data_IF_480669983719
#
_entry.id   IF_480669983719
#
_cell.length_a   1.000
_cell.length_b   1.000
_cell.length_c   1.000
_cell.angle_alpha   90.00
_cell.angle_beta   90.00
_cell.angle_gamma   90.00
#
_symmetry.space_group_name_H-M   'P 1'
#
loop_
_entity.id
_entity.type
_entity.pdbx_description
1 polymer ?
#
# COMPACT_ATOMS: atom_id res chain seq x y z
N UNK A 1 7.57 -0.80 -28.18
CA UNK A 1 8.19 0.45 -27.49
C UNK A 1 9.59 0.66 -27.89
N UNK A 2 9.84 2.20 -28.32
CA UNK A 2 11.18 2.33 -29.20
C UNK A 2 12.38 1.92 -28.25
N UNK A 3 13.19 1.81 -29.45
CA UNK A 3 14.67 1.25 -28.79
C UNK A 3 15.17 1.86 -27.88
N UNK A 4 15.26 3.03 -27.81
CA UNK A 4 15.77 4.32 -27.26
C UNK A 4 15.45 5.21 -26.28
N UNK A 5 13.96 5.01 -26.44
CA UNK A 5 12.97 6.59 -25.59
C UNK A 5 12.13 5.57 -25.09
N UNK A 6 12.25 5.80 -23.35
CA UNK A 6 11.44 5.09 -22.61
C UNK A 6 10.23 6.03 -22.05
N UNK A 7 9.04 6.07 -22.19
CA UNK A 7 7.67 7.10 -21.37
C UNK A 7 6.94 6.00 -20.84
N UNK A 8 7.08 6.67 -19.10
CA UNK A 8 6.30 5.71 -18.50
C UNK A 8 5.21 6.62 -17.33
N UNK A 9 3.91 5.74 -17.29
CA UNK A 9 3.24 6.86 -16.00
C UNK A 9 3.24 6.27 -15.28
N UNK A 10 3.32 6.64 -13.91
CA UNK A 10 3.66 6.35 -12.75
C UNK A 10 3.14 6.94 -11.26
N UNK A 11 2.76 6.50 -10.00
CA UNK A 11 2.26 6.99 -9.27
C UNK A 11 3.49 7.04 -8.13
N UNK A 12 3.38 7.93 -7.21
CA UNK A 12 4.16 8.24 -6.04
C UNK A 12 3.42 8.88 -5.35
N UNK A 13 3.99 8.64 -3.70
CA UNK A 13 3.32 9.16 -2.51
C UNK A 13 3.64 11.13 -2.49
N UNK A 14 2.81 12.01 -2.38
CA UNK A 14 3.39 12.92 -2.21
C UNK A 14 4.02 13.42 -0.78
N UNK A 15 3.67 13.12 -0.39
CA UNK A 15 3.69 13.84 1.61
C UNK A 15 3.63 12.36 2.39
N UNK A 16 5.01 11.84 2.43
CA UNK A 16 4.93 10.09 3.49
C UNK A 16 4.69 10.34 5.13
N UNK A 17 4.79 11.72 5.37
CA UNK A 17 4.19 11.69 6.69
C UNK A 17 2.99 12.00 6.94
N UNK A 18 2.18 12.36 5.98
CA UNK A 18 0.96 11.88 5.96
C UNK A 18 0.01 10.60 5.64
N UNK A 19 0.79 9.47 5.20
CA UNK A 19 0.66 8.34 5.13
C UNK A 19 0.65 8.03 6.80
N UNK A 20 1.43 8.14 7.29
CA UNK A 20 1.77 8.06 8.56
C UNK A 20 0.89 8.46 9.86
N UNK A 21 0.41 10.08 9.48
CA UNK A 21 -0.56 10.34 10.14
C UNK A 21 -1.41 10.01 10.40
N UNK A 22 -2.40 9.56 8.86
CA UNK A 22 -3.40 8.94 8.72
C UNK A 22 -3.87 7.36 8.32
N UNK A 23 -2.56 6.45 8.92
CA UNK A 23 -2.81 5.16 8.88
C UNK A 23 -1.92 4.87 9.94
N UNK A 24 -1.63 5.30 11.34
CA UNK A 24 -0.94 5.28 12.00
C UNK A 24 -0.50 3.96 12.94
N UNK A 25 -1.72 2.73 12.98
CA UNK A 25 -1.43 1.59 13.68
C UNK A 25 -0.90 0.78 12.53
N UNK A 26 -1.69 1.30 10.70
CA UNK A 26 -0.74 0.12 9.90
C UNK A 26 0.51 0.28 9.95
N UNK A 27 1.02 1.73 9.88
CA UNK A 27 2.18 2.03 10.27
C UNK A 27 3.02 1.72 11.22
N UNK A 28 2.55 1.29 12.16
CA UNK A 28 3.68 0.77 13.02
C UNK A 28 3.63 -0.86 12.81
N UNK A 29 2.64 -1.34 12.06
CA UNK A 29 2.49 -2.65 11.91
C UNK A 29 3.53 -3.10 10.53
N UNK A 30 3.14 -2.36 9.29
CA UNK A 30 4.44 -2.32 8.70
C UNK A 30 6.11 -2.05 8.85
N UNK A 31 6.14 -0.94 9.59
CA UNK A 31 7.39 -0.78 9.81
C UNK A 31 7.65 -0.47 11.43
N UNK A 32 7.36 -1.37 12.07
CA UNK A 32 7.61 -1.01 13.77
C UNK A 32 8.97 -0.71 14.33
N UNK A 33 10.17 -1.15 13.60
CA UNK A 33 11.65 -1.02 13.87
C UNK A 33 12.27 0.74 13.28
N UNK A 34 11.13 1.15 12.74
CA UNK A 34 11.19 2.50 12.27
C UNK A 34 11.82 2.33 10.47
N UNK A 35 11.62 3.14 9.75
CA UNK A 35 11.70 3.71 8.39
C UNK A 35 13.00 3.42 8.11
N UNK A 36 13.48 3.15 7.12
CA UNK A 36 15.01 2.77 6.18
C UNK A 36 15.16 4.47 5.50
N UNK A 37 16.35 5.12 6.25
CA UNK A 37 16.81 6.16 5.14
C UNK A 37 16.93 5.92 3.91
N UNK A 38 16.44 6.85 2.83
CA UNK A 38 16.72 6.47 1.61
C UNK A 38 15.63 5.47 1.17
N UNK A 39 14.73 4.68 1.56
CA UNK A 39 13.58 3.88 1.08
C UNK A 39 12.50 5.00 1.04
N UNK A 40 11.45 5.21 0.25
CA UNK A 40 10.00 5.37 0.05
C UNK A 40 8.90 4.54 1.05
N UNK A 41 8.59 5.49 2.03
CA UNK A 41 7.26 4.73 2.53
C UNK A 41 5.83 5.47 2.45
N UNK A 42 5.21 5.05 1.34
CA UNK A 42 3.59 5.74 0.50
C UNK A 42 3.25 4.93 1.17
N UNK A 43 1.54 5.06 -0.03
CA UNK A 43 0.51 4.25 0.57
C UNK A 43 1.03 2.73 -0.36
N UNK A 44 1.74 2.92 -1.59
CA UNK A 44 1.93 1.85 -2.06
C UNK A 44 2.56 0.60 -1.61
N UNK A 45 4.27 1.47 -0.59
CA UNK A 45 5.06 0.78 -0.05
C UNK A 45 3.84 -0.20 1.32
N UNK A 46 3.12 0.65 2.06
CA UNK A 46 2.66 0.33 3.20
C UNK A 46 1.92 -0.90 2.99
N UNK A 47 0.85 -0.73 1.64
CA UNK A 47 0.08 -1.49 1.29
C UNK A 47 0.90 -3.22 0.89
N UNK A 48 2.11 -3.39 0.22
CA UNK A 48 2.89 -4.15 0.13
C UNK A 48 3.56 -5.01 1.10
N UNK A 49 4.16 -3.90 2.15
CA UNK A 49 4.33 -4.20 3.26
C UNK A 49 3.59 -4.93 4.21
N UNK A 50 2.51 -4.84 4.28
CA UNK A 50 1.61 -5.21 5.02
C UNK A 50 1.14 -6.77 4.52
N UNK A 51 1.20 -6.63 3.55
CA UNK A 51 0.54 -7.71 2.53
C UNK A 51 1.86 -8.76 3.04
N UNK A 52 3.23 -8.80 2.27
CA UNK A 52 4.55 -8.91 2.72
C UNK A 52 4.39 -9.69 4.02
N UNK A 53 4.86 -8.65 4.81
CA UNK A 53 4.72 -9.19 6.34
C UNK A 53 3.49 -9.98 6.93
N UNK A 54 1.95 -10.39 6.21
CA UNK A 54 1.32 -10.73 6.52
C UNK A 54 1.07 -12.24 5.70
N UNK A 55 1.53 -12.23 4.60
CA UNK A 55 1.91 -13.75 3.84
C UNK A 55 3.21 -14.30 4.55
N UNK A 56 3.95 -13.85 5.20
CA UNK A 56 5.54 -14.25 5.86
C UNK A 56 4.71 -14.81 7.62
N UNK A 57 3.37 -14.36 8.05
CA UNK A 57 3.10 -14.77 9.14
C UNK A 57 4.22 -13.42 10.29
N UNK A 58 4.62 -12.65 10.24
CA UNK A 58 5.50 -11.72 11.05
C UNK A 58 5.18 -10.79 11.77
N UNK A 59 3.41 -10.52 11.34
CA UNK A 59 2.42 -9.70 11.73
C UNK A 59 2.22 -10.11 13.50
N UNK A 60 2.17 -9.31 14.29
CA UNK A 60 1.83 -10.07 15.60
C UNK A 60 0.36 -10.82 15.73
N UNK A 61 -0.07 -11.83 16.59
CA UNK A 61 -1.02 -12.94 16.07
C UNK A 61 -2.68 -12.07 16.28
N UNK A 62 -2.72 -11.10 17.03
CA UNK A 62 -4.07 -9.76 17.00
C UNK A 62 -3.65 -9.81 15.73
N UNK A 63 -2.51 -9.11 15.19
CA UNK A 63 -2.73 -8.15 13.47
C UNK A 63 -3.20 -9.14 12.74
N UNK A 64 -2.52 -10.44 12.39
CA UNK A 64 -3.10 -11.53 11.86
C UNK A 64 -4.78 -11.64 11.79
N UNK A 65 -5.05 -12.34 12.79
CA UNK A 65 -6.66 -11.97 12.85
C UNK A 65 -7.48 -10.92 12.33
N UNK A 66 -7.14 -9.67 13.16
CA UNK A 66 -7.26 -8.43 13.00
C UNK A 66 -7.90 -7.77 11.49
N UNK A 67 -6.69 -8.49 10.24
CA UNK A 67 -6.67 -7.95 9.41
C UNK A 67 -6.90 -8.98 8.16
N UNK A 68 -7.12 -10.13 8.65
CA UNK A 68 -7.71 -11.71 7.62
C UNK A 68 -6.85 -11.41 6.55
N UNK A 69 -7.70 -11.59 5.31
CA UNK A 69 -6.92 -11.52 4.14
C UNK A 69 -6.88 -10.18 3.24
N UNK A 70 -7.38 -9.36 3.93
CA UNK A 70 -7.28 -8.20 3.45
C UNK A 70 -5.83 -6.89 2.94
N UNK A 71 -4.91 -7.89 3.45
CA UNK A 71 -3.47 -7.02 2.64
C UNK A 71 -3.17 -8.06 1.37
N UNK A 72 -3.74 -9.09 1.15
CA UNK A 72 -3.77 -9.37 0.26
C UNK A 72 -4.66 -8.78 -0.85
N UNK A 73 -5.88 -8.47 -0.48
CA UNK A 73 -6.37 -7.58 -1.40
C UNK A 73 -5.74 -5.97 -1.56
N UNK A 74 -5.39 -5.46 -0.37
CA UNK A 74 -4.24 -4.43 -1.18
C UNK A 74 -3.22 -4.19 -2.08
N UNK A 75 -2.40 -5.87 -1.53
CA UNK A 75 -1.30 -6.22 -2.91
C UNK A 75 -2.11 -6.14 -3.92
N UNK A 76 -3.44 -6.82 -4.27
CA UNK A 76 -3.65 -6.95 -5.57
C UNK A 76 -4.35 -5.70 -6.10
N UNK A 77 -4.66 -4.76 -5.30
CA UNK A 77 -4.79 -3.16 -5.77
C UNK A 77 -3.96 -2.51 -6.31
N UNK A 78 -2.41 -3.05 -5.63
CA UNK A 78 -1.56 -1.96 -5.98
C UNK A 78 -1.11 -2.64 -7.32
N UNK A 79 -0.95 -4.03 -7.54
CA UNK A 79 -0.79 -4.41 -8.81
C UNK A 79 -1.88 -4.39 -10.20
N UNK A 80 -3.13 -3.75 -9.70
CA UNK A 80 -4.08 -3.79 -10.47
C UNK A 80 -3.80 -2.32 -11.11
N UNK A 81 -3.50 -1.11 -10.39
CA UNK A 81 -3.23 0.23 -10.18
C UNK A 81 -1.93 0.44 -11.69
N UNK A 82 -0.87 -0.59 -11.10
CA UNK A 82 0.60 -0.22 -11.78
C UNK A 82 -0.16 -1.09 -13.02
N UNK A 83 -0.68 -1.66 -13.62
CA UNK A 83 -1.22 -2.39 -14.28
C UNK A 83 -2.27 -1.29 -15.36
N UNK A 84 -2.74 -0.66 -14.76
CA UNK A 84 -3.73 0.47 -15.16
C UNK A 84 -2.41 1.84 -15.76
N UNK A 85 -2.05 2.08 -15.20
CA UNK A 85 -0.55 3.05 -15.54
C UNK A 85 0.43 2.60 -16.61
N UNK A 86 0.66 1.15 -16.46
CA UNK A 86 1.34 0.59 -17.63
C UNK A 86 0.43 0.51 -19.01
N UNK A 87 -0.61 0.15 -18.55
CA UNK A 87 -1.48 0.27 -19.73
C UNK A 87 -1.95 1.44 -20.49
N UNK A 88 -1.82 2.69 -19.42
CA UNK A 88 -2.28 4.32 -20.18
C UNK A 88 -3.39 4.30 -20.07
N UNK A 89 -3.89 3.68 -18.90
CA UNK A 89 -5.86 3.81 -18.41
C UNK A 89 -5.70 5.05 -17.04
N UNK A 90 -5.49 6.18 -17.36
CA UNK A 90 -5.51 7.18 -16.23
C UNK A 90 -6.72 7.14 -15.36
N UNK A 91 -7.57 7.22 -15.83
CA UNK A 91 -9.12 7.18 -15.11
C UNK A 91 -9.27 5.64 -14.43
N UNK A 92 -8.77 4.15 -14.98
CA UNK A 92 -8.70 3.88 -14.04
C UNK A 92 -7.52 3.82 -12.82
N UNK A 93 -6.41 4.06 -12.97
CA UNK A 93 -5.51 4.40 -12.17
C UNK A 93 -5.86 5.41 -11.28
N UNK A 94 -6.82 6.42 -11.37
CA UNK A 94 -6.84 7.15 -10.83
C UNK A 94 -8.42 6.76 -9.49
N UNK A 95 -9.15 6.09 -9.82
CA UNK A 95 -10.35 5.25 -9.32
C UNK A 95 -9.55 4.08 -8.83
N UNK A 96 -8.95 3.66 -8.98
CA UNK A 96 -8.16 2.18 -8.08
C UNK A 96 -7.18 3.36 -7.53
N UNK A 97 -6.77 4.23 -6.86
CA UNK A 97 -5.86 5.00 -6.38
C UNK A 97 -6.53 5.20 -4.56
N UNK A 98 -7.87 5.68 -5.49
CA UNK A 98 -9.17 6.32 -4.22
C UNK A 98 -9.78 4.76 -3.72
N UNK A 99 -9.59 4.00 -4.16
CA UNK A 99 -10.09 2.79 -3.81
C UNK A 99 -9.11 1.76 -3.17
N UNK A 100 -7.80 2.20 -3.19
CA UNK A 100 -6.61 1.89 -2.26
C UNK A 100 -6.85 2.45 -1.07
N UNK A 101 -6.44 3.71 -1.19
CA UNK A 101 -6.84 4.46 0.48
C UNK A 101 -8.27 4.22 0.92
N UNK A 102 -9.50 3.88 0.38
CA UNK A 102 -10.40 3.69 1.16
C UNK A 102 -10.39 2.21 1.83
N UNK A 103 -9.58 1.47 0.80
CA UNK A 103 -9.47 -0.22 1.69
C UNK A 103 -8.17 0.04 3.35
N UNK A 104 -7.88 0.94 3.17
CA UNK A 104 -6.28 1.12 3.94
C UNK A 104 -7.19 1.59 4.64
N UNK A 105 -7.92 2.62 4.66
CA UNK A 105 -8.93 3.55 5.59
C UNK A 105 -9.60 2.52 6.43
N UNK A 106 -10.05 1.31 5.73
CA UNK A 106 -11.12 0.62 6.42
C UNK A 106 -10.40 -0.35 6.97
N UNK A 107 -9.21 -0.78 6.58
CA UNK A 107 -8.50 -1.80 7.73
C UNK A 107 -7.93 -1.04 8.71
N UNK A 108 -7.13 0.10 8.34
CA UNK A 108 -6.84 0.95 9.74
C UNK A 108 -7.77 1.01 11.24
N UNK A 109 -9.15 0.93 10.49
CA UNK A 109 -10.56 1.39 11.52
C UNK A 109 -10.43 -0.31 12.34
N UNK A 110 -10.17 -1.37 11.40
CA UNK A 110 -10.31 -2.70 11.96
C UNK A 110 -9.02 -2.80 12.87
N UNK A 111 -7.75 -2.49 12.46
CA UNK A 111 -6.41 -2.42 13.23
C UNK A 111 -6.68 -2.03 14.64
N UNK A 112 -7.27 -0.69 14.60
CA UNK A 112 -7.26 -0.04 15.75
C UNK A 112 -8.25 -1.04 17.27
N UNK A 113 -8.72 -1.75 16.64
CA UNK A 113 -9.98 -2.50 17.42
C UNK A 113 -9.24 -3.52 18.23
N UNK A 114 -7.95 -3.58 17.87
CA UNK A 114 -6.75 -5.15 18.36
C UNK A 114 -6.18 -4.82 19.65
#
# INVERSE_FOLDING_TARGET
MGEFLQVRVSASTYDEAKVKTQWPTLWGLAWEQGTTPGVTHGVLELARTLAEKHRLGILPEKGLQALGSEPERLDALVLQLESALADWKPADADRLSYKLEDVLSELENSAKKM
#
